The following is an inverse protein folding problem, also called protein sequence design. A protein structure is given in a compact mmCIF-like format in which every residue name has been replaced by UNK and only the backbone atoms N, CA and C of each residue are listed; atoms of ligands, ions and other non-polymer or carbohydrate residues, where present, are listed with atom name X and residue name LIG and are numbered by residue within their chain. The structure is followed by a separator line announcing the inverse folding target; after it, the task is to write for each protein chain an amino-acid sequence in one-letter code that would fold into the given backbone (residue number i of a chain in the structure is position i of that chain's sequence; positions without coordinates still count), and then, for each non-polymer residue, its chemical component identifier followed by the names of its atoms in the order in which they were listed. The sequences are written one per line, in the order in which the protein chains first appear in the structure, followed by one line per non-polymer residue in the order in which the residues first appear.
data_IF_344102479336
#
_entry.id   IF_344102479336
#
_cell.length_a   1.000
_cell.length_b   1.000
_cell.length_c   1.000
_cell.angle_alpha   90.00
_cell.angle_beta   90.00
_cell.angle_gamma   90.00
#
_symmetry.space_group_name_H-M   'P 1'
#
loop_
_entity.id
_entity.type
_entity.pdbx_description
1 polymer ?
#
# COMPACT_ATOMS: atom_id res chain seq x y z
N UNK A 1 -63.44 -18.04 29.31
CA UNK A 1 -64.03 -17.99 27.65
C UNK A 1 -62.78 -19.07 27.70
N UNK A 2 -63.03 -20.83 27.78
CA UNK A 2 -61.90 -21.35 27.33
C UNK A 2 -61.73 -21.80 25.85
N UNK A 3 -60.97 -21.64 25.12
CA UNK A 3 -61.09 -21.55 23.22
C UNK A 3 -61.09 -23.24 23.78
N UNK A 4 -61.86 -23.85 23.01
CA UNK A 4 -61.66 -25.90 22.96
C UNK A 4 -60.61 -25.32 21.10
N UNK A 5 -59.62 -26.17 21.05
CA UNK A 5 -59.13 -26.26 19.87
C UNK A 5 -60.15 -27.82 19.28
N UNK A 6 -60.70 -27.84 18.64
CA UNK A 6 -61.08 -29.07 17.85
C UNK A 6 -59.82 -30.31 17.33
N UNK A 7 -59.69 -31.27 17.36
CA UNK A 7 -58.66 -32.01 17.11
C UNK A 7 -58.90 -32.40 15.34
N UNK A 8 -60.06 -31.63 14.64
CA UNK A 8 -59.74 -31.68 12.71
C UNK A 8 -58.60 -30.14 12.45
N UNK A 9 -58.60 -29.37 13.47
CA UNK A 9 -57.28 -28.17 13.74
C UNK A 9 -55.96 -28.83 13.79
N UNK A 10 -55.75 -29.71 14.28
CA UNK A 10 -54.29 -30.27 14.68
C UNK A 10 -53.77 -31.45 13.15
N UNK A 11 -55.22 -32.47 12.51
CA UNK A 11 -54.92 -32.84 11.78
C UNK A 11 -54.96 -32.61 10.53
N UNK A 12 -55.12 -30.88 10.00
CA UNK A 12 -54.64 -30.05 8.79
C UNK A 12 -53.01 -30.15 8.66
N UNK A 13 -52.12 -30.43 8.02
CA UNK A 13 -51.20 -30.14 7.91
C UNK A 13 -51.03 -28.95 7.83
N UNK A 14 -50.08 -28.34 8.82
CA UNK A 14 -49.44 -27.24 8.80
C UNK A 14 -48.78 -26.29 7.29
N UNK A 15 -49.95 -25.26 7.13
CA UNK A 15 -49.54 -25.18 5.45
C UNK A 15 -47.74 -24.46 6.52
N UNK A 16 -47.06 -24.65 5.80
CA UNK A 16 -45.42 -24.26 6.46
C UNK A 16 -45.70 -23.14 5.57
N UNK A 17 -45.70 -21.79 6.24
CA UNK A 17 -45.51 -20.73 5.29
C UNK A 17 -43.87 -21.18 4.52
N UNK A 18 -43.73 -20.60 3.05
CA UNK A 18 -42.13 -20.94 2.77
C UNK A 18 -41.52 -20.44 3.28
N UNK A 19 -40.68 -20.65 3.75
CA UNK A 19 -39.29 -19.65 4.35
C UNK A 19 -39.16 -18.62 3.43
N UNK A 20 -38.47 -17.70 4.53
CA UNK A 20 -38.16 -16.29 3.32
C UNK A 20 -36.75 -16.71 2.50
N UNK A 21 -36.56 -15.94 0.90
CA UNK A 21 -35.82 -15.94 0.28
C UNK A 21 -34.57 -15.42 1.26
N UNK A 22 -33.93 -15.91 1.60
CA UNK A 22 -32.89 -14.87 2.06
C UNK A 22 -31.65 -14.87 1.32
N UNK A 23 -31.37 -13.79 0.85
CA UNK A 23 -30.02 -12.95 -0.09
C UNK A 23 -29.37 -12.61 0.30
N UNK A 24 -27.42 -13.16 0.35
CA UNK A 24 -26.53 -12.44 0.95
C UNK A 24 -26.65 -10.95 0.75
N UNK A 25 -26.40 -9.84 1.56
CA UNK A 25 -26.30 -8.83 1.27
C UNK A 25 -26.34 -7.93 3.24
N UNK A 26 -26.03 -6.93 2.93
CA UNK A 26 -26.08 -6.02 4.06
C UNK A 26 -27.16 -4.89 4.39
N UNK A 27 -28.27 -5.15 3.68
CA UNK A 27 -29.64 -4.40 4.63
C UNK A 27 -30.19 -5.28 5.34
N UNK A 28 -30.18 -6.20 5.96
CA UNK A 28 -31.23 -7.17 7.15
C UNK A 28 -29.98 -8.35 7.64
N UNK A 29 -29.95 -8.20 9.22
CA UNK A 29 -29.23 -8.94 10.10
C UNK A 29 -29.11 -10.21 9.37
N UNK A 30 -30.00 -10.78 8.74
CA UNK A 30 -30.01 -12.52 8.31
C UNK A 30 -29.61 -12.59 6.78
N UNK A 31 -29.70 -11.17 5.99
CA UNK A 31 -28.70 -11.24 4.43
C UNK A 31 -27.29 -11.00 5.07
N UNK A 32 -26.81 -10.42 6.05
CA UNK A 32 -25.71 -10.25 6.66
C UNK A 32 -25.02 -11.09 7.47
N UNK A 33 -25.71 -12.02 8.01
CA UNK A 33 -24.88 -13.60 8.85
C UNK A 33 -25.20 -14.53 8.04
N UNK A 34 -25.92 -14.66 6.30
CA UNK A 34 -25.22 -15.50 5.33
C UNK A 34 -24.29 -14.95 4.89
N UNK A 35 -24.06 -13.63 4.59
CA UNK A 35 -23.33 -13.39 3.88
C UNK A 35 -21.89 -13.75 4.60
N UNK A 36 -21.85 -13.66 5.85
CA UNK A 36 -20.45 -13.97 6.82
C UNK A 36 -20.28 -14.87 6.71
N UNK A 37 -21.10 -16.53 7.34
CA UNK A 37 -21.53 -17.69 6.82
C UNK A 37 -20.60 -18.36 5.81
N UNK A 38 -20.88 -17.35 4.43
CA UNK A 38 -20.41 -17.66 3.09
C UNK A 38 -18.77 -17.33 3.22
N UNK A 39 -18.84 -16.20 3.44
CA UNK A 39 -17.48 -15.69 3.61
C UNK A 39 -16.51 -16.68 4.35
N UNK A 40 -17.01 -16.87 5.98
CA UNK A 40 -16.44 -17.59 6.63
C UNK A 40 -15.71 -18.80 5.45
N UNK A 41 -16.62 -19.57 5.03
CA UNK A 41 -16.48 -20.83 4.76
C UNK A 41 -15.51 -20.66 3.17
N UNK A 42 -15.38 -19.49 2.48
CA UNK A 42 -14.29 -19.19 1.25
C UNK A 42 -13.08 -18.79 1.96
N UNK A 43 -12.83 -18.61 3.16
CA UNK A 43 -11.59 -17.95 3.95
C UNK A 43 -11.25 -19.28 4.37
N UNK A 44 -11.92 -20.25 4.60
CA UNK A 44 -11.04 -21.89 4.56
C UNK A 44 -10.21 -22.29 3.39
N UNK A 45 -10.87 -21.61 2.26
CA UNK A 45 -10.54 -22.40 1.28
C UNK A 45 -9.09 -22.32 0.62
N UNK A 46 -8.32 -23.32 0.12
CA UNK A 46 -6.75 -23.25 -0.52
C UNK A 46 -7.26 -22.31 -1.74
N UNK A 47 -8.48 -22.31 -2.77
CA UNK A 47 -7.88 -21.94 -3.96
C UNK A 47 -8.70 -20.35 -3.67
N UNK A 48 -8.82 -19.69 -2.66
CA UNK A 48 -8.78 -18.00 -3.00
C UNK A 48 -7.58 -17.60 -2.26
N UNK A 49 -6.73 -16.44 -2.63
CA UNK A 49 -5.60 -16.08 -2.55
C UNK A 49 -5.33 -15.74 -1.12
N UNK A 50 -4.05 -15.51 -0.82
CA UNK A 50 -3.82 -15.30 1.03
C UNK A 50 -4.16 -14.52 1.32
N UNK A 51 -4.77 -13.59 0.47
CA UNK A 51 -5.38 -12.10 1.41
C UNK A 51 -6.48 -12.37 1.84
N UNK A 52 -7.47 -13.16 1.30
CA UNK A 52 -8.57 -13.60 1.80
C UNK A 52 -8.23 -15.07 2.59
N UNK A 53 -7.46 -15.94 3.10
CA UNK A 53 -7.45 -17.24 3.65
C UNK A 53 -7.44 -16.67 4.96
N UNK A 54 -7.98 -16.92 5.79
CA UNK A 54 -7.79 -17.27 6.95
C UNK A 54 -6.81 -17.67 7.81
N UNK A 55 -5.78 -18.54 7.33
CA UNK A 55 -4.38 -18.73 7.73
C UNK A 55 -3.38 -18.82 6.34
N UNK A 56 -2.60 -18.17 6.53
CA UNK A 56 -1.32 -17.66 5.69
C UNK A 56 -0.26 -18.68 5.99
N UNK A 57 -0.32 -19.73 5.16
CA UNK A 57 1.06 -20.83 4.88
C UNK A 57 2.30 -19.96 4.01
N UNK A 58 3.32 -19.56 5.01
CA UNK A 58 4.71 -19.10 4.14
C UNK A 58 5.22 -21.13 4.00
N UNK A 59 5.31 -21.34 2.70
CA UNK A 59 5.99 -22.63 1.88
C UNK A 59 7.35 -22.13 2.16
N UNK A 60 8.83 -23.45 2.13
CA UNK A 60 10.06 -23.02 2.25
C UNK A 60 9.92 -23.63 0.92
N UNK A 61 11.51 -23.98 0.41
CA UNK A 61 11.74 -23.89 -1.56
C UNK A 61 11.38 -25.77 -1.95
N UNK A 62 10.99 -26.51 -0.86
CA UNK A 62 10.42 -27.77 -0.88
C UNK A 62 9.26 -28.02 -0.96
N UNK A 63 8.21 -26.80 -0.58
CA UNK A 63 6.98 -27.31 -0.40
C UNK A 63 6.11 -27.38 0.77
N UNK A 64 7.14 -27.04 1.75
CA UNK A 64 6.65 -27.60 3.05
C UNK A 64 6.23 -26.27 3.98
N UNK A 65 5.24 -26.74 4.94
CA UNK A 65 4.68 -25.18 5.82
C UNK A 65 5.72 -25.14 6.82
N UNK A 66 6.74 -23.48 6.24
CA UNK A 66 7.40 -22.95 7.23
C UNK A 66 6.94 -22.21 8.34
N UNK A 67 5.41 -21.29 8.41
CA UNK A 67 5.40 -20.64 9.17
C UNK A 67 3.90 -20.45 9.15
N UNK A 68 2.94 -20.54 9.92
CA UNK A 68 1.38 -20.82 9.96
C UNK A 68 0.89 -19.26 10.61
N UNK A 69 0.06 -18.24 9.78
CA UNK A 69 -0.10 -17.52 11.09
C UNK A 69 -1.83 -17.04 10.49
N UNK A 70 -2.10 -16.53 11.54
CA UNK A 70 -3.96 -16.06 11.52
C UNK A 70 -4.04 -14.94 10.55
N UNK A 71 -4.98 -14.86 9.97
CA UNK A 71 -5.19 -13.46 9.00
C UNK A 71 -6.51 -12.73 9.60
N UNK A 72 -6.62 -11.58 10.58
CA UNK A 72 -7.03 -10.86 10.97
C UNK A 72 -7.93 -10.19 10.29
N UNK A 73 -7.58 -10.33 8.76
CA UNK A 73 -8.70 -9.92 7.40
C UNK A 73 -9.38 -10.53 6.89
N UNK A 74 -8.89 -11.67 6.99
CA UNK A 74 -9.50 -13.03 5.80
C UNK A 74 -11.07 -12.53 5.70
N UNK A 75 -11.75 -12.50 6.30
CA UNK A 75 -13.09 -12.48 6.89
C UNK A 75 -13.46 -11.38 6.35
N UNK A 76 -12.96 -10.15 7.06
CA UNK A 76 -13.67 -8.60 6.40
C UNK A 76 -13.18 -8.60 4.73
N UNK A 77 -12.08 -9.05 4.34
CA UNK A 77 -11.91 -8.73 2.59
C UNK A 77 -12.69 -9.92 1.88
N UNK A 78 -13.05 -11.19 2.31
CA UNK A 78 -14.10 -11.90 1.88
C UNK A 78 -15.46 -11.39 1.62
N UNK A 79 -16.11 -10.84 2.74
CA UNK A 79 -17.18 -10.25 2.67
C UNK A 79 -17.42 -8.87 1.92
N UNK A 80 -16.27 -8.45 1.66
CA UNK A 80 -16.37 -7.05 0.70
C UNK A 80 -15.94 -8.20 -0.86
N UNK A 81 -15.43 -8.69 -0.87
CA UNK A 81 -15.47 -9.29 -2.27
C UNK A 81 -16.80 -10.08 -2.24
N UNK A 82 -17.35 -10.36 -1.28
CA UNK A 82 -19.03 -10.86 -2.04
C UNK A 82 -19.81 -10.20 -2.12
N UNK A 83 -19.73 -8.99 -1.19
CA UNK A 83 -20.24 -7.68 -1.81
C UNK A 83 -20.46 -7.20 -3.39
N UNK A 84 -18.79 -7.22 -3.83
CA UNK A 84 -18.70 -6.86 -5.10
C UNK A 84 -18.99 -7.79 -6.02
N UNK A 85 -18.99 -8.94 -5.60
CA UNK A 85 -19.30 -9.91 -6.86
C UNK A 85 -21.02 -10.11 -6.86
N UNK A 86 -21.72 -9.69 -5.68
CA UNK A 86 -22.74 -9.69 -5.83
C UNK A 86 -23.78 -7.77 -6.80
N UNK A 87 -22.56 -6.80 -6.72
CA UNK A 87 -22.91 -5.78 -7.08
C UNK A 87 -22.61 -5.69 -9.00
N UNK A 88 -21.90 -7.05 -9.35
CA UNK A 88 -21.54 -7.02 -9.93
C UNK A 88 -22.11 -8.36 -10.98
N UNK A 89 -23.08 -8.70 -10.56
CA UNK A 89 -23.54 -10.32 -10.75
C UNK A 89 -22.60 -11.16 -11.30
N UNK A 90 -21.63 -11.09 -10.83
CA UNK A 90 -20.49 -12.64 -10.73
C UNK A 90 -20.55 -13.35 -9.92
N UNK A 91 -19.60 -14.10 -10.35
CA UNK A 91 -19.24 -15.52 -9.36
C UNK A 91 -18.06 -14.98 -8.38
N UNK A 92 -18.63 -15.38 -6.94
CA UNK A 92 -17.56 -14.78 -6.03
C UNK A 92 -16.52 -15.51 -5.77
N UNK A 93 -16.07 -16.81 -6.21
CA UNK A 93 -14.82 -17.30 -6.61
C UNK A 93 -13.85 -16.86 -7.35
N UNK A 94 -14.56 -16.26 -8.88
CA UNK A 94 -13.74 -15.67 -9.58
C UNK A 94 -13.84 -13.83 -9.72
N UNK A 95 -14.11 -13.47 -8.39
CA UNK A 95 -14.04 -12.22 -8.20
C UNK A 95 -12.82 -12.49 -7.25
N UNK A 96 -12.66 -13.19 -6.11
CA UNK A 96 -11.87 -13.43 -5.25
C UNK A 96 -10.52 -13.85 -6.01
N UNK A 97 -10.61 -14.09 -7.05
CA UNK A 97 -9.22 -14.48 -8.15
C UNK A 97 -8.53 -13.29 -8.26
N UNK A 98 -9.03 -12.68 -8.64
CA UNK A 98 -9.06 -11.56 -9.79
C UNK A 98 -8.84 -10.60 -9.25
N UNK A 99 -9.82 -10.24 -7.89
CA UNK A 99 -9.25 -8.74 -6.94
C UNK A 99 -8.34 -8.67 -6.21
N UNK A 100 -7.04 -8.29 -6.20
CA UNK A 100 -6.04 -8.11 -5.09
C UNK A 100 -6.15 -6.41 -4.44
N UNK A 101 -5.59 -7.48 -2.91
CA UNK A 101 -5.49 -5.67 -2.17
C UNK A 101 -3.93 -5.69 -2.06
N UNK A 102 -3.57 -4.42 -2.55
CA UNK A 102 -2.30 -3.76 -3.00
C UNK A 102 -1.93 -2.76 -1.93
N UNK A 103 -1.61 -2.75 -0.66
CA UNK A 103 -1.30 -1.43 0.17
C UNK A 103 -2.82 -1.15 1.22
N UNK A 104 -4.14 -2.46 0.97
CA UNK A 104 -5.40 -1.55 1.57
C UNK A 104 -5.91 -1.13 0.59
N UNK A 105 -5.90 -1.38 -0.67
CA UNK A 105 -6.23 -0.71 -1.76
C UNK A 105 -7.21 -1.92 -2.43
N UNK A 106 -8.46 -2.26 -2.95
CA UNK A 106 -8.61 -3.30 -3.86
C UNK A 106 -8.18 -2.70 -5.39
N UNK A 107 -7.55 -3.44 -6.01
CA UNK A 107 -7.29 -3.24 -7.82
C UNK A 107 -7.62 -4.77 -8.53
N UNK A 108 -7.76 -4.80 -9.67
CA UNK A 108 -8.20 -6.03 -10.87
C UNK A 108 -7.16 -5.90 -11.19
N UNK A 109 -6.71 -7.63 -11.75
CA UNK A 109 -6.03 -7.69 -12.59
C UNK A 109 -6.28 -7.07 -13.66
N UNK A 110 -5.36 -6.86 -15.34
CA UNK A 110 -5.52 -6.58 -15.95
C UNK A 110 -6.31 -7.42 -16.70
N UNK A 111 -6.01 -8.89 -16.71
CA UNK A 111 -6.09 -10.53 -17.42
C UNK A 111 -7.80 -10.02 -17.01
N UNK A 112 -8.03 -9.80 -15.44
CA UNK A 112 -9.47 -9.67 -15.44
C UNK A 112 -10.48 -8.41 -16.32
N UNK A 113 -9.81 -7.22 -16.22
CA UNK A 113 -10.40 -6.24 -16.72
C UNK A 113 -10.66 -6.52 -18.16
N UNK A 114 -9.86 -7.11 -19.29
CA UNK A 114 -9.68 -7.49 -20.78
C UNK A 114 -11.07 -8.60 -20.40
N UNK A 115 -10.68 -10.15 -19.66
CA UNK A 115 -12.07 -10.39 -19.82
C UNK A 115 -13.43 -9.81 -19.60
N UNK A 116 -14.10 -8.97 -18.57
CA UNK A 116 -14.68 -8.19 -18.47
C UNK A 116 -14.98 -7.44 -19.58
N UNK A 117 -14.00 -6.46 -20.09
CA UNK A 117 -14.47 -5.99 -21.52
C UNK A 117 -14.91 -6.95 -22.61
N UNK A 118 -14.14 -7.83 -22.55
CA UNK A 118 -14.62 -8.55 -23.69
C UNK A 118 -15.86 -9.38 -23.46
N UNK A 119 -16.15 -9.55 -21.94
CA UNK A 119 -17.42 -10.30 -22.05
C UNK A 119 -18.62 -9.93 -21.52
N UNK A 120 -18.91 -8.24 -21.73
CA UNK A 120 -19.41 -7.08 -21.25
C UNK A 120 -20.72 -7.03 -22.02
N UNK A 121 -21.09 -7.89 -23.96
CA UNK A 121 -21.63 -7.60 -24.63
C UNK A 121 -21.60 -6.11 -25.40
N UNK A 122 -21.10 -5.50 -24.86
CA UNK A 122 -21.69 -3.99 -25.38
C UNK A 122 -19.98 -3.62 -26.30
N UNK A 123 -18.89 -4.39 -26.29
CA UNK A 123 -18.00 -4.24 -27.07
C UNK A 123 -17.71 -5.54 -27.99
N UNK A 124 -16.64 -5.77 -29.60
CA UNK A 124 -16.29 -6.55 -30.08
C UNK A 124 -15.11 -6.88 -29.19
N UNK A 125 -14.55 -7.82 -29.12
CA UNK A 125 -13.38 -8.42 -28.45
C UNK A 125 -12.26 -7.66 -28.40
N UNK A 126 -11.67 -6.75 -27.55
CA UNK A 126 -10.34 -6.12 -27.54
C UNK A 126 -9.56 -6.40 -28.27
N UNK A 127 -9.26 -5.48 -29.18
CA UNK A 127 -7.39 -5.67 -29.77
C UNK A 127 -6.62 -4.76 -29.45
N UNK A 128 -5.49 -5.26 -29.89
CA UNK A 128 -3.84 -4.10 -29.70
C UNK A 128 -3.36 -3.61 -31.13
N UNK A 129 -3.13 -2.43 -31.37
CA UNK A 129 -2.59 -1.59 -32.27
C UNK A 129 -0.90 -1.74 -31.54
N UNK A 130 -0.07 -2.45 -31.87
CA UNK A 130 1.46 -2.02 -31.55
C UNK A 130 2.21 -1.19 -33.20
N UNK A 131 3.01 -0.35 -32.29
CA UNK A 131 4.11 0.03 -33.62
C UNK A 131 4.98 0.36 -32.92
N UNK A 132 6.62 -0.17 -33.44
CA UNK A 132 7.57 -0.07 -33.15
C UNK A 132 8.04 1.64 -33.33
N UNK A 133 8.36 2.81 -33.40
CA UNK A 133 8.67 3.60 -33.06
C UNK A 133 10.40 4.10 -33.52
N UNK A 134 11.09 2.63 -33.22
CA UNK A 134 12.62 2.59 -33.40
C UNK A 134 13.04 3.03 -32.30
N UNK A 135 14.73 2.91 -31.84
CA UNK A 135 15.49 2.97 -30.78
C UNK A 135 15.02 4.94 -30.22
N UNK A 136 15.39 4.97 -29.41
CA UNK A 136 15.23 5.79 -28.68
C UNK A 136 16.02 6.30 -27.15
N UNK A 137 16.99 7.20 -26.90
CA UNK A 137 17.39 7.74 -25.58
C UNK A 137 16.05 8.38 -24.73
N UNK A 138 15.76 8.23 -23.84
CA UNK A 138 15.03 8.76 -22.79
C UNK A 138 15.59 8.88 -21.56
N UNK A 139 15.11 10.02 -21.06
CA UNK A 139 15.67 10.42 -19.74
C UNK A 139 14.83 10.12 -18.67
N UNK A 140 15.33 10.21 -17.71
CA UNK A 140 14.28 9.45 -16.31
C UNK A 140 15.43 10.46 -15.19
N UNK A 141 14.47 11.44 -14.49
CA UNK A 141 14.59 11.99 -13.10
C UNK A 141 14.12 11.07 -11.97
N UNK A 142 15.40 10.09 -11.33
CA UNK A 142 15.11 9.47 -10.33
C UNK A 142 15.50 10.28 -8.96
N UNK A 143 14.95 10.35 -8.28
CA UNK A 143 15.20 10.98 -6.41
C UNK A 143 16.26 9.67 -6.33
N UNK A 144 17.58 9.64 -6.04
CA UNK A 144 18.15 9.13 -4.93
C UNK A 144 18.52 9.41 -3.75
N UNK A 145 18.59 8.56 -2.90
CA UNK A 145 18.80 8.76 -1.14
C UNK A 145 20.63 9.18 -1.83
N UNK A 146 21.79 10.04 -1.58
CA UNK A 146 22.94 9.84 -1.33
C UNK A 146 22.85 10.63 0.13
N UNK A 147 24.07 9.99 1.23
CA UNK A 147 24.33 10.54 2.07
C UNK A 147 23.15 11.09 3.11
N UNK A 148 22.22 10.88 3.18
CA UNK A 148 20.80 11.11 4.31
C UNK A 148 20.36 12.11 3.51
N UNK A 149 21.13 12.68 2.10
CA UNK A 149 20.15 13.38 1.62
C UNK A 149 19.57 13.05 0.07
N UNK A 150 18.01 14.17 -0.72
CA UNK A 150 17.85 13.53 -1.58
C UNK A 150 18.63 14.08 -3.08
N UNK A 151 19.12 13.64 -3.52
CA UNK A 151 19.93 14.18 -4.54
C UNK A 151 19.01 13.40 -5.64
N UNK A 152 19.02 14.55 -6.90
CA UNK A 152 18.11 14.39 -8.06
C UNK A 152 18.84 14.03 -9.29
N UNK A 153 19.18 12.51 -9.65
CA UNK A 153 19.73 12.18 -10.25
C UNK A 153 18.87 11.67 -11.92
N UNK A 154 19.78 12.91 -13.05
CA UNK A 154 18.88 12.01 -14.38
C UNK A 154 20.03 10.49 -15.26
N UNK A 155 19.25 9.73 -15.35
CA UNK A 155 19.48 8.61 -15.85
C UNK A 155 19.12 8.19 -17.25
N UNK A 156 20.21 7.95 -17.96
CA UNK A 156 19.83 7.92 -20.10
C UNK A 156 19.21 6.72 -19.90
N UNK A 157 18.56 6.56 -20.55
CA UNK A 157 17.92 5.11 -20.66
C UNK A 157 17.65 4.66 -22.06
N UNK A 158 18.61 3.85 -22.96
CA UNK A 158 18.32 3.88 -24.77
C UNK A 158 17.04 2.69 -24.53
N UNK A 159 16.22 3.16 -25.42
CA UNK A 159 14.65 1.54 -25.24
C UNK A 159 14.62 1.72 -26.56
N UNK A 160 13.89 0.56 -27.50
CA UNK A 160 13.01 0.64 -28.36
C UNK A 160 11.67 0.90 -28.48
N UNK A 161 11.53 2.03 -28.43
CA UNK A 161 10.10 2.31 -28.42
C UNK A 161 9.06 1.72 -29.42
N UNK A 162 7.99 1.54 -28.26
CA UNK A 162 7.17 0.84 -29.24
C UNK A 162 5.77 2.09 -28.31
N UNK A 163 4.59 1.84 -29.26
CA UNK A 163 3.01 2.60 -29.04
C UNK A 163 2.21 1.36 -28.73
N UNK A 164 1.12 1.31 -28.01
CA UNK A 164 0.29 0.67 -27.81
C UNK A 164 -1.09 1.57 -27.87
N UNK A 165 -2.06 0.94 -28.87
CA UNK A 165 -3.64 1.63 -28.72
C UNK A 165 -4.36 -0.01 -28.47
N UNK A 166 -5.23 0.27 -27.51
CA UNK A 166 -6.33 -1.11 -27.34
C UNK A 166 -7.51 -0.35 -28.26
N UNK A 167 -8.41 -1.09 -28.73
CA UNK A 167 -9.39 -0.83 -29.25
C UNK A 167 -10.50 -1.47 -29.50
N UNK A 168 -11.59 -1.28 -29.75
CA UNK A 168 -13.10 -2.41 -29.87
C UNK A 168 -13.96 -1.72 -30.58
N UNK A 169 -15.04 -2.08 -31.08
CA UNK A 169 -16.04 -1.65 -32.09
C UNK A 169 -17.15 -1.60 -31.02
N UNK A 170 -18.03 -0.85 -30.76
CA UNK A 170 -19.31 -0.63 -29.82
C UNK A 170 -20.17 -1.79 -30.80
N UNK A 171 -20.63 -2.81 -30.36
CA UNK A 171 -21.80 -3.42 -31.09
C UNK A 171 -23.20 -2.79 -31.65
N UNK A 172 -23.65 -1.39 -30.35
CA UNK A 172 -24.82 -0.80 -30.90
C UNK A 172 -24.46 0.30 -31.71
N UNK A 173 -23.62 0.86 -31.87
CA UNK A 173 -22.85 2.44 -32.93
C UNK A 173 -22.67 1.54 -33.78
N UNK A 174 -21.77 0.38 -33.94
CA UNK A 174 -20.98 0.20 -35.02
C UNK A 174 -19.14 1.39 -35.04
N UNK A 175 -19.05 2.32 -33.56
CA UNK A 175 -17.63 3.00 -33.67
C UNK A 175 -16.64 2.21 -33.24
N UNK A 176 -15.73 2.49 -33.97
CA UNK A 176 -14.31 1.77 -33.22
C UNK A 176 -14.41 3.08 -32.25
N UNK A 177 -13.93 2.62 -31.20
CA UNK A 177 -13.58 3.13 -29.92
C UNK A 177 -11.82 2.90 -29.92
N UNK A 178 -10.82 3.72 -29.15
CA UNK A 178 -9.79 3.68 -28.85
C UNK A 178 -9.47 4.39 -27.62
N UNK A 179 -8.28 3.70 -26.85
CA UNK A 179 -7.75 4.18 -25.69
C UNK A 179 -6.77 5.00 -25.85
N UNK A 180 -6.62 5.65 -24.56
CA UNK A 180 -5.68 6.49 -24.88
C UNK A 180 -3.96 6.07 -25.50
N UNK A 181 -3.38 6.17 -26.10
CA UNK A 181 -1.73 5.51 -26.64
C UNK A 181 -0.90 5.25 -25.48
N UNK A 182 -0.24 4.35 -25.41
CA UNK A 182 0.67 4.11 -24.12
C UNK A 182 1.89 3.83 -24.52
N UNK A 183 3.19 4.50 -24.14
CA UNK A 183 4.24 3.90 -24.88
C UNK A 183 5.23 3.71 -24.01
N UNK A 184 6.32 3.19 -24.54
CA UNK A 184 7.63 2.60 -23.84
C UNK A 184 8.19 3.80 -22.60
N UNK A 185 8.44 4.94 -24.13
CA UNK A 185 9.07 6.22 -23.31
C UNK A 185 8.39 6.45 -22.08
N UNK A 186 6.69 7.08 -22.63
CA UNK A 186 6.03 7.03 -21.14
C UNK A 186 5.85 6.35 -20.23
N UNK A 187 6.76 4.83 -20.03
CA UNK A 187 6.82 4.24 -19.19
C UNK A 187 8.22 4.33 -18.52
N UNK A 188 8.80 4.88 -19.32
CA UNK A 188 9.98 5.24 -18.78
C UNK A 188 10.11 6.51 -17.90
N UNK A 189 9.44 7.22 -18.13
CA UNK A 189 9.46 8.63 -17.88
C UNK A 189 8.27 8.82 -16.30
N UNK A 190 7.20 7.68 -16.48
CA UNK A 190 6.72 7.77 -15.33
C UNK A 190 7.72 6.46 -14.38
N UNK A 191 8.50 5.67 -14.44
CA UNK A 191 8.98 4.96 -13.98
C UNK A 191 8.90 3.28 -13.73
N UNK A 192 7.78 3.06 -14.20
CA UNK A 192 7.41 1.77 -14.72
C UNK A 192 8.59 0.68 -15.16
N UNK A 193 9.15 1.08 -16.37
CA UNK A 193 10.14 0.34 -16.85
C UNK A 193 11.24 0.00 -16.21
N UNK A 194 11.91 1.12 -15.41
CA UNK A 194 13.51 0.71 -14.92
C UNK A 194 13.14 0.87 -13.37
N UNK A 195 12.22 0.55 -12.87
CA UNK A 195 11.89 -0.35 -11.40
C UNK A 195 12.77 -1.04 -11.51
N UNK A 196 13.80 -1.61 -10.36
CA UNK A 196 14.08 -2.54 -9.70
C UNK A 196 13.64 -3.78 -9.77
N UNK A 197 13.71 -4.98 -10.45
CA UNK A 197 12.96 -5.86 -10.59
C UNK A 197 11.80 -5.88 -11.40
N UNK A 198 11.60 -5.02 -12.47
CA UNK A 198 10.79 -4.82 -13.22
C UNK A 198 10.56 -5.29 -14.26
N UNK A 199 9.65 -6.37 -14.58
CA UNK A 199 9.18 -7.54 -15.63
C UNK A 199 9.26 -6.76 -16.77
N UNK A 200 8.56 -5.35 -16.89
CA UNK A 200 8.57 -4.77 -18.36
C UNK A 200 9.44 -4.93 -19.24
N UNK A 201 11.11 -5.00 -18.44
CA UNK A 201 12.54 -5.24 -19.73
C UNK A 201 12.02 -6.33 -20.57
N UNK A 202 11.68 -7.24 -20.21
CA UNK A 202 11.42 -8.84 -20.97
C UNK A 202 10.16 -8.45 -21.48
N UNK A 203 9.15 -7.94 -20.94
CA UNK A 203 7.42 -8.01 -21.82
C UNK A 203 6.67 -7.08 -21.52
N UNK A 204 7.61 -6.15 -22.54
CA UNK A 204 6.83 -4.83 -22.76
C UNK A 204 5.89 -4.99 -23.31
N UNK A 205 5.58 -5.79 -24.27
CA UNK A 205 4.30 -5.72 -24.54
C UNK A 205 3.17 -6.31 -23.99
N UNK A 206 3.05 -6.88 -22.86
CA UNK A 206 2.45 -7.14 -22.13
C UNK A 206 1.95 -5.80 -21.05
N UNK A 207 2.88 -5.20 -20.81
CA UNK A 207 2.46 -4.48 -20.02
C UNK A 207 1.87 -2.86 -20.91
N UNK A 208 2.30 -2.97 -22.46
CA UNK A 208 1.87 -2.30 -22.61
C UNK A 208 0.01 -2.52 -23.28
N UNK A 209 -0.41 -3.65 -23.39
CA UNK A 209 -1.75 -4.05 -22.85
C UNK A 209 -2.21 -4.15 -22.23
N UNK A 210 -1.68 -4.21 -21.53
CA UNK A 210 -2.48 -4.26 -19.85
C UNK A 210 -2.67 -2.73 -19.63
N UNK A 211 -1.60 -1.80 -19.83
CA UNK A 211 -1.85 -0.66 -19.65
C UNK A 211 -3.22 0.05 -20.30
N UNK A 212 -2.97 -0.03 -21.60
CA UNK A 212 -4.11 0.18 -22.29
C UNK A 212 -4.88 -0.58 -22.55
N UNK A 213 -4.98 -1.43 -21.54
CA UNK A 213 -6.91 -2.53 -21.56
C UNK A 213 -7.43 -1.55 -20.39
N UNK A 214 -6.60 -1.62 -19.17
CA UNK A 214 -7.06 -0.39 -18.02
C UNK A 214 -7.61 0.67 -18.28
N UNK A 215 -6.79 1.53 -19.25
CA UNK A 215 -7.22 2.97 -19.80
C UNK A 215 -8.77 2.63 -20.65
N UNK A 216 -8.70 1.68 -21.96
CA UNK A 216 -10.00 1.39 -22.52
C UNK A 216 -11.33 0.99 -20.93
N UNK A 217 -10.97 -0.04 -20.61
CA UNK A 217 -11.93 0.09 -19.71
C UNK A 217 -12.38 1.34 -18.45
N UNK A 218 -11.60 1.99 -17.79
CA UNK A 218 -12.12 3.10 -17.27
C UNK A 218 -12.37 4.16 -18.02
N UNK A 219 -12.47 4.43 -19.52
CA UNK A 219 -12.91 5.59 -20.04
C UNK A 219 -14.55 5.44 -20.88
N UNK A 220 -14.70 3.87 -20.86
CA UNK A 220 -16.11 3.38 -21.95
C UNK A 220 -16.75 2.63 -20.99
N UNK A 221 -16.11 1.92 -20.00
CA UNK A 221 -16.83 0.95 -19.22
C UNK A 221 -16.80 0.97 -17.71
N UNK A 222 -16.31 2.46 -16.99
CA UNK A 222 -16.00 2.39 -15.43
C UNK A 222 -16.89 1.59 -14.48
N UNK A 223 -18.28 1.24 -15.05
CA UNK A 223 -19.12 0.15 -14.09
C UNK A 223 -18.67 -0.91 -13.80
N UNK A 224 -18.14 -1.53 -14.83
CA UNK A 224 -17.76 -2.86 -14.98
C UNK A 224 -15.91 -3.12 -14.09
N UNK A 225 -15.45 -1.94 -14.01
CA UNK A 225 -14.36 -1.84 -13.18
C UNK A 225 -14.89 -1.31 -11.41
N UNK A 226 -16.11 -0.69 -11.17
CA UNK A 226 -16.56 -0.07 -10.42
C UNK A 226 -15.60 0.49 -9.89
N UNK A 227 -15.20 1.93 -10.85
CA UNK A 227 -13.91 2.76 -10.59
C UNK A 227 -12.45 2.47 -10.04
N UNK A 228 -11.85 0.88 -9.80
CA UNK A 228 -11.10 0.44 -9.38
C UNK A 228 -9.67 0.57 -10.24
N UNK A 229 -9.09 0.64 -10.21
CA UNK A 229 -7.11 0.68 -11.02
C UNK A 229 -7.05 -0.86 -10.95
N UNK A 230 -6.18 -1.28 -12.28
CA UNK A 230 -5.42 -2.19 -12.17
C UNK A 230 -4.32 -2.47 -11.06
N UNK A 231 -4.19 -3.66 -10.59
CA UNK A 231 -2.98 -4.26 -10.47
C UNK A 231 -1.48 -3.80 -10.56
N UNK A 232 -1.11 -3.54 -11.54
CA UNK A 232 -0.21 -3.16 -12.25
C UNK A 232 -0.21 -1.17 -11.73
N UNK A 233 -1.31 -1.32 -12.05
CA UNK A 233 -1.18 0.71 -11.64
C UNK A 233 -0.94 0.70 -10.44
N UNK A 234 -1.78 0.06 -9.45
CA UNK A 234 -1.37 0.18 -8.27
C UNK A 234 -0.17 -0.19 -7.83
N UNK A 235 0.41 -1.19 -8.02
CA UNK A 235 1.57 -1.16 -7.67
C UNK A 235 3.16 -0.25 -8.11
N UNK A 236 2.69 0.48 -9.12
CA UNK A 236 3.52 1.24 -9.52
C UNK A 236 3.71 2.74 -8.66
N UNK A 237 2.56 2.90 -8.24
CA UNK A 237 2.29 4.15 -7.37
C UNK A 237 3.64 3.66 -5.92
N UNK A 238 3.97 2.84 -5.63
CA UNK A 238 4.66 2.57 -4.53
C UNK A 238 6.04 2.67 -4.56
N UNK A 239 7.00 3.39 -4.52
CA UNK A 239 8.02 3.12 -4.54
C UNK A 239 8.84 2.47 -3.33
N UNK A 240 9.48 0.92 -3.47
CA UNK A 240 10.59 0.57 -2.61
C UNK A 240 11.51 0.96 -2.33
N UNK A 241 12.05 1.24 -1.29
CA UNK A 241 13.42 1.81 -1.00
C UNK A 241 13.97 1.04 -0.53
N UNK A 242 15.43 0.99 -0.66
CA UNK A 242 16.56 -0.32 -0.46
C UNK A 242 16.61 -0.80 0.69
N UNK A 243 16.07 0.24 1.79
CA UNK A 243 15.95 -0.25 3.21
C UNK A 243 14.80 -0.71 3.54
N UNK A 244 13.92 -1.14 2.43
CA UNK A 244 12.58 -2.45 2.68
C UNK A 244 11.58 -1.24 3.08
N UNK A 245 11.59 -0.13 3.45
CA UNK A 245 10.79 0.79 3.56
C UNK A 245 10.07 0.96 2.11
N UNK A 246 8.97 2.27 2.05
CA UNK A 246 7.72 2.30 1.11
C UNK A 246 7.23 3.65 1.24
N UNK A 247 7.04 4.80 -0.23
CA UNK A 247 6.17 5.55 -0.03
C UNK A 247 5.34 5.42 -0.88
N UNK A 248 4.33 5.65 -0.71
CA UNK A 248 3.10 5.78 -1.18
C UNK A 248 2.99 7.15 -1.75
N UNK A 249 2.93 7.78 -3.43
CA UNK A 249 2.78 8.82 -4.52
C UNK A 249 1.66 8.95 -4.82
N UNK A 250 0.82 9.11 -3.22
CA UNK A 250 -0.19 9.76 -3.68
C UNK A 250 -1.19 10.48 -2.69
N UNK A 251 -1.56 11.91 -2.99
CA UNK A 251 -1.91 13.45 -2.17
C UNK A 251 -2.81 12.44 -0.81
N UNK A 252 -2.28 12.05 0.08
CA UNK A 252 -3.30 11.98 0.88
C UNK A 252 -4.52 12.78 1.50
N UNK A 253 -5.67 11.96 1.56
CA UNK A 253 -6.50 11.78 1.83
C UNK A 253 -6.67 13.15 3.43
N UNK A 254 -5.32 13.55 4.47
CA UNK A 254 -5.15 13.84 5.00
C UNK A 254 -4.54 15.28 4.48
N UNK A 255 -3.66 14.98 3.41
CA UNK A 255 -3.25 16.48 2.94
C UNK A 255 -4.73 17.39 2.52
N UNK A 256 -5.58 16.42 1.96
CA UNK A 256 -6.39 17.35 1.25
C UNK A 256 -7.36 18.09 2.35
N UNK A 257 -7.51 17.24 3.93
CA UNK A 257 -8.31 17.51 4.71
C UNK A 257 -7.34 18.47 5.72
N UNK A 258 -6.25 18.54 5.72
CA UNK A 258 -5.52 19.79 6.13
C UNK A 258 -5.28 21.28 5.32
N UNK A 259 -5.51 21.24 4.27
CA UNK A 259 -5.36 21.81 3.02
C UNK A 259 -6.65 22.54 3.23
N UNK A 260 -7.84 21.98 3.53
CA UNK A 260 -9.34 22.82 4.04
C UNK A 260 -9.57 23.28 4.60
N UNK A 261 -8.16 23.54 6.02
CA UNK A 261 -8.13 23.87 7.37
C UNK A 261 -7.25 25.27 6.75
N UNK A 262 -6.57 25.20 6.04
CA UNK A 262 -5.38 26.22 5.80
C UNK A 262 -6.58 27.59 5.49
N UNK A 263 -6.96 26.78 4.74
CA UNK A 263 -7.80 27.93 3.41
C UNK A 263 -8.97 28.78 4.14
N UNK A 264 -9.42 28.31 5.33
CA UNK A 264 -10.59 29.03 6.22
C UNK A 264 -10.03 30.26 7.40
N UNK A 265 -8.39 30.80 7.25
CA UNK A 265 -8.03 31.43 8.10
C UNK A 265 -7.38 32.50 7.29
N UNK A 266 -7.63 32.26 5.97
CA UNK A 266 -7.53 34.04 5.54
C UNK A 266 -8.24 34.65 5.18
N UNK A 267 -8.27 36.02 5.93
CA UNK A 267 -9.31 37.06 5.61
C UNK A 267 -8.95 37.52 4.03
N UNK A 268 -9.80 38.14 2.72
CA UNK A 268 -9.88 37.95 1.43
C UNK A 268 -9.51 39.45 1.73
N UNK A 269 -8.52 40.02 1.03
CA UNK A 269 -8.74 41.58 0.75
C UNK A 269 -9.12 41.72 -1.03
N UNK A 270 -9.90 42.99 -1.13
CA UNK A 270 -10.52 43.26 -2.34
C UNK A 270 -9.14 43.46 -3.75
N UNK A 271 -9.83 43.02 -4.61
CA UNK A 271 -8.79 42.86 -5.88
C UNK A 271 -8.90 43.84 -6.89
N UNK A 272 -7.83 44.69 -6.96
CA UNK A 272 -7.87 46.03 -7.75
C UNK A 272 -7.61 45.64 -8.86
N UNK A 273 -8.41 46.16 -9.97
CA UNK A 273 -8.46 45.91 -11.43
C UNK A 273 -7.22 46.87 -12.14
N UNK A 274 -6.04 46.15 -12.55
CA UNK A 274 -4.76 46.76 -13.50
C UNK A 274 -5.12 46.26 -14.78
N UNK A 275 -5.82 47.56 -15.45
CA UNK A 275 -5.96 47.45 -16.79
C UNK A 275 -4.60 47.40 -17.67
N UNK A 276 -4.49 47.03 -18.82
CA UNK A 276 -3.84 46.50 -19.73
C UNK A 276 -3.29 47.28 -21.19
N UNK A 277 -2.39 47.46 -21.01
CA UNK A 277 -1.37 48.00 -22.76
C UNK A 277 -0.31 49.18 -22.20
N UNK A 278 0.56 49.12 -23.28
CA UNK A 278 1.53 48.47 -24.19
C UNK A 278 2.40 48.72 -23.70
N UNK A 279 3.96 47.93 -24.19
CA UNK A 279 5.58 47.61 -24.27
C UNK A 279 5.77 48.93 -25.31
N UNK A 280 7.40 48.86 -25.12
CA UNK A 280 8.11 49.49 -26.58
C UNK A 280 9.10 48.39 -26.06
N UNK A 281 10.37 48.68 -27.25
CA UNK A 281 11.43 47.24 -27.48
C UNK A 281 12.51 47.90 -27.16
N UNK A 282 13.97 47.25 -26.81
CA UNK A 282 14.75 47.31 -27.31
C UNK A 282 16.25 48.49 -26.77
N UNK A 283 17.59 47.90 -26.34
CA UNK A 283 18.43 47.78 -27.14
C UNK A 283 19.99 47.42 -26.01
N UNK A 284 20.50 46.81 -27.15
CA UNK A 284 21.92 46.06 -26.10
C UNK A 284 22.73 47.33 -25.07
N UNK A 285 23.30 46.05 -24.10
CA UNK A 285 25.04 46.25 -24.23
C UNK A 285 25.80 45.58 -23.89
N UNK A 286 26.47 44.74 -24.10
CA UNK A 286 27.45 43.73 -23.34
C UNK A 286 28.91 44.40 -22.59
N UNK A 287 29.33 44.04 -21.72
CA UNK A 287 31.02 43.72 -21.33
C UNK A 287 31.20 42.71 -20.18
N UNK A 288 32.06 42.22 -20.32
CA UNK A 288 33.02 41.11 -19.66
C UNK A 288 33.91 42.25 -18.35
N UNK A 289 34.20 41.46 -17.60
CA UNK A 289 35.70 41.61 -16.97
C UNK A 289 35.35 40.31 -15.77
N UNK A 290 36.65 39.74 -15.59
CA UNK A 290 37.17 39.26 -14.54
C UNK A 290 38.91 39.37 -14.95
N UNK A 291 39.86 39.52 -13.91
CA UNK A 291 40.20 38.12 -13.08
C UNK A 291 41.14 38.75 -12.07
N UNK A 292 40.74 37.66 -10.82
CA UNK A 292 42.16 37.26 -10.27
C UNK A 292 43.36 37.99 -9.53
N UNK A 293 43.78 37.77 -8.49
CA UNK A 293 44.61 36.61 -8.33
C UNK A 293 45.14 37.30 -6.29
N UNK A 294 45.68 35.84 -5.67
CA UNK A 294 46.71 35.46 -4.33
C UNK A 294 46.71 36.83 -3.57
N UNK A 295 47.10 36.34 -2.09
CA UNK A 295 47.68 35.56 -1.36
C UNK A 295 47.57 35.42 0.45
N UNK A 296 47.64 34.15 0.33
CA UNK A 296 48.69 34.11 1.94
C UNK A 296 48.52 34.75 3.28
N UNK A 297 47.88 34.27 4.62
CA UNK A 297 49.12 34.46 5.59
C UNK A 297 48.34 33.25 6.90
N UNK A 298 49.23 32.16 7.51
CA UNK A 298 49.00 31.46 8.80
C UNK A 298 50.02 31.94 9.88
N UNK A 299 50.11 31.40 10.93
CA UNK A 299 50.20 30.18 11.79
C UNK A 299 49.52 29.97 13.33
N UNK A 300 49.93 29.03 13.53
CA UNK A 300 50.01 28.90 15.19
C UNK A 300 48.07 28.13 15.94
N UNK A 301 48.37 26.50 16.86
CA UNK A 301 48.89 25.98 16.90
C UNK A 301 48.87 24.97 17.63
N UNK A 302 48.96 23.84 17.79
CA UNK A 302 48.89 22.50 18.02
C UNK A 302 49.72 22.49 19.59
N UNK A 303 49.49 20.99 20.39
CA UNK A 303 50.36 19.89 20.25
C UNK A 303 49.60 18.80 20.31
N UNK A 304 50.02 18.04 19.56
CA UNK A 304 49.84 16.36 19.59
C UNK A 304 50.43 15.84 20.75
N UNK A 305 48.56 14.37 21.10
CA UNK A 305 49.41 13.36 21.08
C UNK A 305 48.17 12.32 21.18
N UNK A 306 48.31 10.81 20.83
CA UNK A 306 48.66 9.91 19.57
C UNK A 306 48.25 9.20 19.17
N UNK A 307 47.81 9.05 17.94
CA UNK A 307 48.25 7.51 17.29
C UNK A 307 47.35 6.42 17.11
N UNK A 308 47.16 5.92 15.94
CA UNK A 308 46.93 4.69 15.31
C UNK A 308 46.03 4.25 15.15
N UNK A 309 45.34 3.71 14.28
CA UNK A 309 44.50 2.74 13.36
C UNK A 309 43.49 2.50 12.60
N UNK A 310 43.44 2.11 11.68
CA UNK A 310 42.59 1.77 10.49
C UNK A 310 41.26 0.59 11.00
N UNK A 311 40.55 0.69 10.60
CA UNK A 311 39.53 0.03 10.53
C UNK A 311 38.06 0.65 9.45
N UNK A 312 37.50 -0.09 8.85
CA UNK A 312 35.98 0.17 8.40
C UNK A 312 35.16 -0.58 9.18
N UNK A 313 33.98 -0.33 8.88
CA UNK A 313 32.58 -0.76 8.96
C UNK A 313 32.27 -1.14 10.83
N UNK A 314 32.58 -0.62 12.09
CA UNK A 314 32.08 -1.10 12.91
C UNK A 314 30.91 -0.85 13.80
N UNK A 315 30.35 -1.90 14.02
CA UNK A 315 28.75 -0.93 14.95
C UNK A 315 28.91 -0.54 16.31
N UNK A 316 28.43 0.45 17.11
CA UNK A 316 28.15 0.83 18.13
C UNK A 316 29.35 0.12 19.67
N UNK A 317 29.86 0.92 19.75
CA UNK A 317 31.20 0.20 20.84
C UNK A 317 29.91 -0.19 22.49
N UNK A 318 30.96 -0.62 22.82
CA UNK A 318 30.45 -1.09 24.24
C UNK A 318 30.25 0.41 25.13
N UNK A 319 30.97 1.30 25.09
CA UNK A 319 31.28 2.61 25.94
C UNK A 319 29.99 3.25 25.35
N UNK A 320 29.64 3.22 23.96
CA UNK A 320 28.55 3.76 23.77
C UNK A 320 26.78 3.48 23.80
N UNK A 321 26.96 2.17 24.01
CA UNK A 321 25.77 1.33 24.48
C UNK A 321 25.29 1.87 26.01
N UNK A 322 26.40 1.55 26.70
CA UNK A 322 26.61 2.35 28.26
C UNK A 322 25.90 3.57 28.46
N UNK A 323 26.47 4.50 27.53
CA UNK A 323 26.39 6.06 27.45
C UNK A 323 24.84 5.78 27.73
N UNK A 324 24.00 5.50 26.50
CA UNK A 324 22.44 5.90 26.44
C UNK A 324 21.95 5.40 27.17
N UNK A 325 22.22 4.04 27.68
CA UNK A 325 21.38 3.30 28.35
C UNK A 325 21.71 3.97 30.01
N UNK A 326 22.72 5.05 30.34
CA UNK A 326 22.81 5.39 31.25
C UNK A 326 21.75 7.40 31.22
N UNK A 327 22.27 7.73 30.37
CA UNK A 327 21.18 8.88 29.57
C UNK A 327 19.90 8.58 29.70
N UNK A 328 19.29 7.35 29.54
CA UNK A 328 17.92 7.49 29.13
C UNK A 328 17.32 8.17 30.23
N UNK A 329 15.99 8.68 29.68
CA UNK A 329 15.34 9.59 30.56
C UNK A 329 13.81 9.11 30.64
N UNK A 330 13.59 8.89 29.86
CA UNK A 330 12.11 7.82 29.31
C UNK A 330 12.36 6.55 28.81
N UNK A 331 11.35 5.85 29.07
CA UNK A 331 10.88 4.44 28.84
C UNK A 331 11.36 3.88 27.15
N UNK A 332 10.65 4.75 26.11
CA UNK A 332 11.20 4.71 24.95
C UNK A 332 12.84 5.09 24.82
N UNK A 333 13.60 5.74 25.50
CA UNK A 333 14.75 6.05 25.51
C UNK A 333 15.86 5.17 25.97
N UNK A 334 15.19 4.19 26.51
CA UNK A 334 15.60 3.19 27.32
C UNK A 334 15.52 1.77 26.22
N UNK A 335 14.45 1.43 25.26
CA UNK A 335 13.89 0.42 25.05
C UNK A 335 14.82 0.72 23.33
N UNK A 336 14.94 1.99 23.11
CA UNK A 336 15.98 2.10 21.78
C UNK A 336 17.53 1.97 22.48
N UNK A 337 17.90 2.40 23.55
CA UNK A 337 19.20 1.71 24.29
C UNK A 337 19.37 0.22 24.05
N UNK A 338 18.37 -0.57 24.84
CA UNK A 338 18.15 -1.67 24.48
C UNK A 338 18.48 -2.46 23.09
N UNK A 339 17.80 -1.90 22.10
CA UNK A 339 17.98 -2.52 20.94
C UNK A 339 19.16 -2.29 20.21
N UNK A 340 20.53 -1.53 20.92
CA UNK A 340 21.82 -1.38 20.28
C UNK A 340 22.49 -2.37 20.91
N UNK A 341 22.12 -3.35 22.08
CA UNK A 341 22.69 -4.04 22.66
C UNK A 341 23.15 -5.29 21.90
N UNK A 342 22.21 -5.86 21.08
CA UNK A 342 22.14 -6.59 19.74
C UNK A 342 23.24 -6.45 19.26
N UNK A 343 23.38 -5.18 18.26
CA UNK A 343 24.39 -5.08 17.91
C UNK A 343 25.83 -5.42 18.15
N UNK A 344 26.14 -5.65 19.36
CA UNK A 344 27.78 -6.10 19.93
C UNK A 344 27.72 -7.03 19.56
N UNK A 345 29.21 -7.38 19.25
CA UNK A 345 29.88 -8.73 18.94
C UNK A 345 30.23 -9.73 19.96
N UNK A 346 30.36 -8.82 21.46
CA UNK A 346 31.14 -9.74 22.44
C UNK A 346 29.48 -10.29 23.46
N UNK A 347 29.39 -11.46 23.49
CA UNK A 347 28.63 -11.83 24.81
C UNK A 347 29.00 -11.14 26.01
N UNK A 348 29.93 -11.29 26.53
CA UNK A 348 30.22 -10.69 27.87
C UNK A 348 29.80 -9.36 28.00
N UNK A 349 30.03 -8.81 27.26
CA UNK A 349 29.17 -7.44 27.57
C UNK A 349 27.82 -6.92 26.86
N UNK A 350 27.22 -7.80 26.61
CA UNK A 350 25.60 -8.13 26.33
C UNK A 350 25.07 -8.25 27.47
N UNK A 351 26.08 -9.07 28.39
CA UNK A 351 25.25 -9.65 29.65
C UNK A 351 25.08 -8.27 31.04
N UNK A 352 26.59 -8.02 30.51
CA UNK A 352 26.79 -6.58 31.63
C UNK A 352 25.75 -5.23 31.11
N UNK A 353 25.62 -5.36 30.30
CA UNK A 353 25.00 -4.18 29.25
C UNK A 353 22.70 -4.50 29.69
N UNK A 354 23.33 -5.86 29.58
CA UNK A 354 21.77 -5.89 29.92
C UNK A 354 21.32 -6.00 31.47
N UNK A 355 22.49 -6.05 32.47
CA UNK A 355 21.91 -5.73 33.71
C UNK A 355 22.17 -4.42 34.49
N UNK A 356 22.67 -3.40 33.24
CA UNK A 356 23.07 -2.00 33.63
C UNK A 356 21.04 -1.69 32.96
N UNK A 357 20.74 -1.98 31.80
CA UNK A 357 19.18 -1.69 31.49
C UNK A 357 18.20 -2.16 32.31
N UNK A 358 18.28 -3.53 32.78
CA UNK A 358 17.23 -3.95 34.03
C UNK A 358 17.01 -3.04 35.41
N UNK A 359 18.65 -2.89 35.25
CA UNK A 359 18.37 -1.31 36.63
C UNK A 359 18.00 -0.63 36.41
N UNK A 360 17.93 0.12 35.37
CA UNK A 360 17.26 1.45 34.79
C UNK A 360 16.17 1.49 34.66
N UNK A 361 15.40 0.19 34.11
CA UNK A 361 14.14 0.01 34.17
C UNK A 361 13.48 0.29 35.02
N UNK A 362 13.97 -0.30 36.36
CA UNK A 362 13.94 -0.35 37.48
C UNK A 362 13.39 0.61 38.13
N UNK A 363 14.08 1.83 37.69
CA UNK A 363 14.27 3.02 38.07
C UNK A 363 13.77 4.43 37.69
N UNK A 364 13.19 3.95 36.45
CA UNK A 364 12.17 4.58 35.65
C UNK A 364 11.12 3.86 35.69
N UNK A 365 10.65 2.72 36.18
CA UNK A 365 9.75 2.33 36.40
C UNK A 365 8.80 2.92 38.07
N UNK A 366 6.93 3.49 37.44
CA UNK A 366 6.22 4.00 38.39
C UNK A 366 5.98 2.96 39.78
N UNK A 367 6.57 3.53 41.02
CA UNK A 367 6.01 2.64 41.99
C UNK A 367 4.49 1.77 41.91
N UNK A 368 4.93 0.08 42.54
CA UNK A 368 3.65 -0.23 42.50
C UNK A 368 2.68 0.07 43.30
N UNK A 369 1.33 0.04 42.83
CA UNK A 369 0.12 0.02 43.60
C UNK A 369 0.01 -1.23 44.12
N UNK A 370 -0.02 -1.75 45.19
CA UNK A 370 -0.63 -2.79 46.28
C UNK A 370 -1.64 -3.57 45.41
N UNK A 371 -1.05 -4.77 44.89
CA UNK A 371 -2.95 -5.47 44.01
C UNK A 371 -3.27 -5.89 44.82
N UNK A 372 -4.90 -5.46 44.61
CA UNK A 372 -5.75 -5.68 45.45
C UNK A 372 -6.25 -7.31 45.18
N UNK A 373 -6.30 -8.15 46.52
CA UNK A 373 -6.95 -9.66 46.89
C UNK A 373 -7.69 -9.92 46.45
N UNK A 374 -8.34 -10.82 45.43
CA UNK A 374 -9.27 -11.28 44.90
C UNK A 374 -10.33 -12.01 46.30
N UNK A 375 -11.19 -11.77 45.85
CA UNK A 375 -11.91 -11.69 47.18
C UNK A 375 -12.69 -12.81 46.94
N UNK A 376 -12.52 -13.82 48.05
CA UNK A 376 -13.18 -15.19 48.01
C UNK A 376 -15.18 -15.09 48.15
N UNK A 377 -15.13 -15.38 47.16
CA UNK A 377 -17.28 -15.94 47.19
C UNK A 377 -16.95 -16.92 47.80
N UNK A 378 -17.94 -16.57 48.86
CA UNK A 378 -18.30 -17.57 49.56
C UNK A 378 -19.63 -18.55 49.00
N UNK A 379 -19.93 -19.76 48.85
CA UNK A 379 -20.76 -20.26 48.81
C UNK A 379 -21.70 -20.63 49.70
N UNK A 380 -23.25 -20.15 49.39
CA UNK A 380 -24.41 -19.97 49.94
C UNK A 380 -24.71 -21.94 50.25
N UNK A 381 -24.89 -22.15 51.45
CA UNK A 381 -25.68 -23.54 51.76
C UNK A 381 -26.38 -23.76 51.21
N UNK A 382 -26.98 -25.35 50.37
CA UNK A 382 -28.04 -25.62 49.75
C UNK A 382 -28.81 -26.48 51.07
N UNK A 383 -29.91 -25.24 51.45
CA UNK A 383 -30.92 -26.23 52.70
C UNK A 383 -31.86 -27.45 51.94
N UNK A 384 -32.07 -29.21 51.94
CA UNK A 384 -32.88 -29.54 52.17
C UNK A 384 -32.55 -30.97 53.78
N UNK A 385 -33.63 -30.78 54.32
CA UNK A 385 -33.81 -31.55 55.62
C UNK A 385 -33.00 -31.50 56.35
#
# INVERSE_FOLDING_TARGET
MTATATLEKMRAPAVREAAPVVTMGFGTSQSFELMQRAANLLASSTLVPAAYRKVIEKLDKYGNVKESRENPNALANAVVALNMAQRMGADPLMVMQNLYIVEGRPSWSSQWIIAAVNGCGRFSPLRFDIKALGEKTVERVETVWENGNRSVVTKKVTILDKVCIAWATEKETGERLESPAVSIEMAVKEGWYTKNGSKWQTMDEVMLRYRTASFFGKLYAPELLMGLQSVEEAQDIIDLHPDGSYTVASTSVDELRGGARAAAAQPAQPAEVVERKPAPAQTDSSEMEKPEVDTADAPAGEPEHGNAGDAGAAGPTFQDVNRELLQASSLEDLDYARSLIKQLPDETQKATLNQVAARRMRELAPPDEPAAQPTRRARAPINAD
#
